data_IF_017045147713
#
_entry.id   IF_017045147713
#
_cell.length_a   1.000
_cell.length_b   1.000
_cell.length_c   1.000
_cell.angle_alpha   90.00
_cell.angle_beta   90.00
_cell.angle_gamma   90.00
#
_symmetry.space_group_name_H-M   'P 1'
#
loop_
_entity.id
_entity.type
_entity.pdbx_description
1 polymer ?
#
# COMPACT_ATOMS: atom_id res chain seq x y z
N UNK A 1 8.11 18.46 12.79
CA UNK A 1 8.64 18.66 11.31
C UNK A 1 6.94 18.90 10.95
N UNK A 2 6.55 19.88 10.40
CA UNK A 2 5.12 20.19 9.72
C UNK A 2 4.93 19.33 8.92
N UNK A 3 3.61 18.71 8.51
CA UNK A 3 2.74 18.09 7.64
C UNK A 3 3.46 18.27 6.27
N UNK A 4 3.51 20.00 6.12
CA UNK A 4 4.15 20.45 4.66
C UNK A 4 5.44 20.16 4.52
N UNK A 5 6.30 20.63 5.44
CA UNK A 5 8.26 19.92 5.09
C UNK A 5 7.89 18.44 5.49
N UNK A 6 6.97 17.50 5.91
CA UNK A 6 6.87 16.35 5.61
C UNK A 6 6.89 15.52 4.45
N UNK A 7 5.35 16.02 4.07
CA UNK A 7 5.58 15.96 2.24
C UNK A 7 6.42 16.34 1.17
N UNK A 8 7.10 17.76 1.11
CA UNK A 8 8.31 17.76 0.56
C UNK A 8 9.50 16.88 1.07
N UNK A 9 9.88 16.17 2.19
CA UNK A 9 10.80 15.42 2.39
C UNK A 9 10.38 14.10 1.51
N UNK A 10 9.08 13.53 1.63
CA UNK A 10 8.39 12.37 1.23
C UNK A 10 8.79 12.24 -0.66
N UNK A 11 8.67 13.49 -1.09
CA UNK A 11 8.90 13.43 -2.12
C UNK A 11 10.51 14.28 -3.04
N UNK A 12 11.22 14.08 -1.96
CA UNK A 12 12.89 14.47 -2.08
C UNK A 12 13.56 13.09 -2.11
N UNK A 13 13.16 12.50 -0.95
CA UNK A 13 14.02 11.36 -0.66
C UNK A 13 12.90 10.72 0.21
N UNK A 14 11.93 10.20 -0.66
CA UNK A 14 11.32 9.09 -0.34
C UNK A 14 11.77 7.52 0.98
N UNK A 15 12.74 7.25 0.11
CA UNK A 15 13.48 5.89 0.97
C UNK A 15 13.66 6.34 2.06
N UNK A 16 14.68 7.74 1.98
CA UNK A 16 15.34 8.26 4.13
C UNK A 16 14.01 8.07 4.62
N UNK A 17 13.08 9.13 4.31
CA UNK A 17 11.67 9.55 5.15
C UNK A 17 11.14 8.01 5.46
N UNK A 18 10.70 7.48 4.74
CA UNK A 18 9.99 5.81 4.58
C UNK A 18 11.24 5.22 5.68
N UNK A 19 12.23 5.34 6.09
CA UNK A 19 12.66 4.80 7.37
C UNK A 19 12.87 4.93 8.27
N UNK A 20 12.63 6.27 8.05
CA UNK A 20 12.62 7.31 9.47
C UNK A 20 11.17 7.46 10.03
N UNK A 21 10.27 7.88 9.50
CA UNK A 21 8.79 8.19 9.57
C UNK A 21 7.81 7.12 9.29
N UNK A 22 6.95 6.42 10.40
CA UNK A 22 5.67 5.72 10.09
C UNK A 22 4.85 6.08 9.31
N UNK A 23 4.35 6.09 8.08
CA UNK A 23 3.15 6.73 7.91
C UNK A 23 2.04 5.54 7.71
N UNK A 24 0.95 6.04 7.73
CA UNK A 24 -0.07 5.06 7.94
C UNK A 24 -1.41 5.82 6.97
N UNK A 25 -1.83 4.90 5.82
CA UNK A 25 -2.24 5.49 4.19
C UNK A 25 -3.57 5.11 4.41
N UNK A 26 -4.59 5.95 4.24
CA UNK A 26 -6.38 5.57 4.34
C UNK A 26 -6.62 5.79 2.88
N UNK A 27 -7.13 4.25 2.68
CA UNK A 27 -7.79 3.95 1.51
C UNK A 27 -8.81 4.80 0.96
N UNK A 28 -9.27 5.43 0.07
CA UNK A 28 -10.67 5.56 -0.65
C UNK A 28 -11.28 4.55 0.05
N UNK A 29 -13.02 5.00 -0.08
CA UNK A 29 -13.85 4.13 0.15
C UNK A 29 -14.71 3.21 -0.63
N UNK A 30 -14.82 1.76 0.05
CA UNK A 30 -14.72 0.93 -1.07
C UNK A 30 -16.07 1.19 -2.40
N UNK A 31 -16.79 2.11 -2.37
CA UNK A 31 -17.37 2.52 -3.45
C UNK A 31 -16.51 3.39 -4.35
N UNK A 32 -15.47 3.47 -4.19
CA UNK A 32 -14.63 5.34 -4.81
C UNK A 32 -13.88 4.30 -6.15
N UNK A 33 -14.20 4.57 -7.40
CA UNK A 33 -13.13 3.99 -8.10
C UNK A 33 -11.85 4.44 -8.14
N UNK A 34 -10.62 3.71 -8.73
CA UNK A 34 -9.05 4.19 -8.89
C UNK A 34 -9.18 5.54 -9.59
N UNK A 35 -8.47 6.42 -9.42
CA UNK A 35 -8.28 7.93 -9.94
C UNK A 35 -7.90 8.77 -8.80
N UNK A 36 -7.74 10.17 -9.59
CA UNK A 36 -7.10 11.40 -8.80
C UNK A 36 -7.88 11.34 -7.66
N UNK A 37 -7.82 11.76 -6.36
CA UNK A 37 -8.09 12.56 -5.29
C UNK A 37 -7.32 13.35 -4.59
N UNK A 38 -8.25 14.20 -3.60
CA UNK A 38 -7.30 15.07 -2.66
C UNK A 38 -7.20 14.07 -1.47
N UNK A 39 -6.23 14.03 -0.62
CA UNK A 39 -5.26 13.64 0.69
C UNK A 39 -4.92 14.75 1.18
N UNK A 40 -4.72 14.90 2.67
CA UNK A 40 -4.02 15.66 3.58
C UNK A 40 -2.90 14.65 4.54
N UNK A 41 -2.03 14.58 4.61
CA UNK A 41 -0.92 14.45 5.38
C UNK A 41 -1.13 15.27 6.48
N UNK A 42 -1.10 14.78 7.93
CA UNK A 42 -0.90 15.24 9.35
C UNK A 42 0.10 14.33 10.07
N UNK A 43 0.11 14.94 11.23
CA UNK A 43 0.49 14.02 12.79
C UNK A 43 -0.28 13.06 12.84
N UNK A 44 0.51 11.80 13.59
CA UNK A 44 -0.35 10.40 13.55
C UNK A 44 -0.85 11.42 14.78
N UNK A 45 -1.75 10.97 15.47
CA UNK A 45 -1.99 10.96 17.23
C UNK A 45 -1.83 9.63 17.79
N UNK A 46 -1.21 9.19 18.54
CA UNK A 46 -0.77 8.29 18.79
C UNK A 46 -0.99 8.11 20.55
N UNK A 47 -1.33 9.18 21.23
CA UNK A 47 -2.44 9.13 22.60
C UNK A 47 -2.99 8.15 22.27
N UNK A 48 -4.31 7.85 21.27
CA UNK A 48 -5.47 7.27 21.88
C UNK A 48 -5.21 5.57 21.37
N UNK A 49 -3.93 5.40 20.84
CA UNK A 49 -3.88 3.71 21.01
C UNK A 49 -2.91 3.37 21.51
N UNK A 50 -1.97 4.00 22.67
CA UNK A 50 -0.95 2.92 23.28
C UNK A 50 0.19 3.44 22.44
N UNK A 51 -0.12 3.17 21.18
CA UNK A 51 0.96 3.34 20.46
C UNK A 51 2.38 4.16 20.29
N UNK A 52 2.99 3.97 20.68
CA UNK A 52 4.61 4.98 20.30
C UNK A 52 5.12 4.66 19.53
N UNK A 53 5.11 5.54 18.32
CA UNK A 53 5.56 5.48 17.08
C UNK A 53 7.23 4.84 17.42
N UNK A 54 7.77 3.67 16.88
CA UNK A 54 9.27 3.41 17.52
C UNK A 54 9.26 2.85 15.66
N UNK A 55 10.11 3.72 15.27
CA UNK A 55 11.73 3.13 14.19
C UNK A 55 12.51 1.66 14.81
N UNK A 56 12.83 0.98 13.59
CA UNK A 56 13.40 -0.43 13.74
C UNK A 56 15.61 0.54 14.00
N UNK A 57 15.15 -0.80 15.46
CA UNK A 57 16.77 0.13 16.00
C UNK A 57 18.41 -0.75 14.71
N UNK A 58 17.26 -1.98 14.31
CA UNK A 58 18.43 -2.67 13.37
C UNK A 58 18.50 -2.26 11.62
N UNK A 59 18.13 -1.17 11.34
CA UNK A 59 18.31 -0.67 10.21
C UNK A 59 19.39 0.03 10.76
N UNK A 60 19.56 0.66 11.83
CA UNK A 60 20.75 1.68 11.57
C UNK A 60 21.49 1.29 12.56
N UNK A 61 21.94 0.17 12.82
CA UNK A 61 23.03 -0.31 13.81
C UNK A 61 22.81 -0.42 14.93
N UNK A 62 21.72 -0.01 15.44
CA UNK A 62 22.06 0.44 17.48
C UNK A 62 20.69 -0.90 17.85
N UNK A 63 20.77 -1.35 18.84
CA UNK A 63 20.02 -2.25 19.87
C UNK A 63 19.15 -1.38 20.23
N UNK A 64 18.46 -0.48 20.07
CA UNK A 64 17.52 0.65 21.05
C UNK A 64 16.18 1.44 19.96
N UNK A 65 14.63 0.64 19.79
CA UNK A 65 13.81 1.26 19.42
C UNK A 65 13.46 2.55 19.56
N UNK A 66 13.60 3.48 18.68
CA UNK A 66 13.76 5.10 19.42
C UNK A 66 12.04 5.60 18.39
N UNK A 67 11.17 6.35 19.73
CA UNK A 67 10.03 7.27 19.43
C UNK A 67 10.68 8.10 18.12
N UNK A 68 10.04 8.12 17.27
CA UNK A 68 9.95 8.93 15.97
C UNK A 68 8.47 9.61 15.92
N UNK A 69 8.38 11.00 14.93
CA UNK A 69 6.94 11.32 14.62
C UNK A 69 6.41 10.13 13.82
N UNK A 70 5.41 10.48 13.39
CA UNK A 70 4.55 9.52 12.71
C UNK A 70 3.15 10.65 11.78
N UNK A 71 3.11 9.70 10.90
CA UNK A 71 2.38 10.62 10.00
C UNK A 71 0.78 9.58 9.41
N UNK A 72 -0.02 10.33 9.53
CA UNK A 72 -1.14 9.52 8.77
C UNK A 72 -1.60 10.48 7.31
N UNK A 73 -1.73 9.82 5.93
CA UNK A 73 -2.46 9.96 5.20
C UNK A 73 -3.66 9.73 4.87
N UNK A 74 -4.73 10.75 4.64
CA UNK A 74 -6.04 10.33 4.52
C UNK A 74 -6.95 11.20 3.41
N UNK A 75 -7.67 11.08 2.92
CA UNK A 75 -8.88 11.59 2.24
C UNK A 75 -8.89 12.71 2.89
N UNK A 76 -8.51 13.68 2.04
CA UNK A 76 -8.69 15.11 2.62
C UNK A 76 -10.43 15.59 3.22
N UNK A 77 -11.46 15.03 2.88
CA UNK A 77 -12.75 14.72 3.26
C UNK A 77 -12.75 14.03 5.16
N UNK A 78 -11.94 13.59 5.38
CA UNK A 78 -12.01 13.31 6.69
C UNK A 78 -10.89 13.92 7.32
N UNK A 79 -10.06 14.71 7.21
CA UNK A 79 -9.30 15.52 8.12
C UNK A 79 -10.21 16.99 8.06
N UNK A 80 -9.93 17.38 9.38
CA UNK A 80 -10.30 18.97 9.70
C UNK A 80 -9.47 19.59 8.70
N UNK A 81 -10.15 20.65 8.48
CA UNK A 81 -9.51 21.96 7.82
C UNK A 81 -7.64 22.29 8.03
N UNK A 82 -7.84 22.58 9.23
CA UNK A 82 -6.55 23.33 10.05
C UNK A 82 -5.26 22.19 10.55
N UNK A 83 -5.96 21.00 10.26
CA UNK A 83 -4.60 19.88 11.17
C UNK A 83 -3.44 19.48 9.92
N UNK A 84 -3.72 19.41 8.82
CA UNK A 84 -3.11 18.71 7.78
C UNK A 84 -2.44 19.76 6.45
N UNK A 85 -1.41 18.98 5.86
CA UNK A 85 -1.27 19.72 4.25
C UNK A 85 -1.59 18.74 2.97
N UNK A 86 -2.68 19.16 2.82
CA UNK A 86 -3.40 18.70 1.48
C UNK A 86 -2.57 19.26 0.45
N UNK A 87 -3.00 17.53 -0.71
CA UNK A 87 -2.01 17.07 -1.85
C UNK A 87 -3.23 16.32 -2.64
N UNK A 88 -2.68 16.54 -4.00
CA UNK A 88 -3.43 15.52 -5.06
C UNK A 88 -2.65 13.99 -5.11
N UNK A 89 -3.40 13.00 -4.99
CA UNK A 89 -2.55 11.79 -5.15
C UNK A 89 -3.50 11.03 -6.42
N UNK A 90 -2.68 9.79 -6.87
CA UNK A 90 -3.44 8.73 -7.64
C UNK A 90 -4.14 8.12 -6.15
N UNK A 91 -5.28 7.57 -6.10
CA UNK A 91 -5.84 6.61 -5.42
C UNK A 91 -6.25 5.40 -6.44
N UNK A 92 -5.71 4.40 -5.32
CA UNK A 92 -5.30 3.29 -6.28
C UNK A 92 -6.53 2.55 -5.41
N UNK A 93 -7.65 1.50 -6.09
CA UNK A 93 -9.32 1.27 -5.31
C UNK A 93 -8.58 -0.46 -5.06
N UNK A 94 -8.95 -1.23 -4.49
CA UNK A 94 -9.03 -2.53 -3.65
C UNK A 94 -9.78 -3.13 -4.66
N UNK A 95 -9.55 -3.91 -5.87
CA UNK A 95 -10.36 -5.02 -6.11
C UNK A 95 -10.37 -6.52 -5.64
N UNK A 96 -11.34 -7.29 -6.28
CA UNK A 96 -11.55 -8.47 -5.13
C UNK A 96 -11.31 -9.63 -6.08
N UNK A 97 -10.07 -10.12 -6.10
CA UNK A 97 -9.28 -11.56 -6.66
C UNK A 97 -8.63 -10.98 -8.43
N UNK A 98 -8.67 -11.64 -8.83
CA UNK A 98 -7.77 -11.47 -9.90
C UNK A 98 -8.89 -11.31 -11.33
N UNK A 99 -10.23 -12.04 -10.94
CA UNK A 99 -11.02 -11.68 -12.42
C UNK A 99 -11.43 -10.20 -12.34
N UNK A 100 -11.40 -10.09 -11.13
CA UNK A 100 -12.00 -8.76 -11.07
C UNK A 100 -11.06 -7.23 -11.26
N UNK A 101 -9.26 -7.53 -11.50
CA UNK A 101 -8.64 -6.83 -11.23
C UNK A 101 -8.82 -5.46 -12.58
N UNK A 102 -8.29 -4.42 -11.94
CA UNK A 102 -8.56 -2.84 -13.03
C UNK A 102 -7.22 -2.18 -13.00
N UNK A 103 -6.57 -2.40 -13.85
CA UNK A 103 -5.43 -1.19 -14.08
C UNK A 103 -5.56 -0.20 -13.89
N UNK A 104 -4.73 0.94 -12.99
CA UNK A 104 -5.11 2.38 -13.09
C UNK A 104 -3.62 2.52 -13.70
N UNK A 105 -3.37 3.19 -14.40
CA UNK A 105 -2.42 3.98 -15.23
C UNK A 105 -1.65 5.21 -14.43
N UNK A 106 -0.69 5.25 -14.05
CA UNK A 106 0.41 6.27 -13.42
C UNK A 106 0.86 7.09 -14.80
N UNK A 107 0.37 8.12 -14.72
CA UNK A 107 1.02 8.75 -16.09
C UNK A 107 2.13 9.59 -15.97
N UNK A 108 3.28 10.82 -16.66
CA UNK A 108 3.72 11.70 -16.47
C UNK A 108 3.49 13.21 -16.24
N UNK A 109 2.26 13.08 -16.24
CA UNK A 109 1.21 14.24 -15.52
C UNK A 109 -0.31 13.92 -14.54
N UNK A 110 -0.09 14.77 -14.00
CA UNK A 110 -1.34 14.90 -12.81
C UNK A 110 -0.35 15.15 -11.33
N UNK A 111 -1.14 14.30 -10.41
CA UNK A 111 -0.68 13.89 -9.36
C UNK A 111 1.15 13.58 -9.30
N UNK A 112 1.92 13.80 -8.79
CA UNK A 112 3.31 12.57 -8.31
C UNK A 112 3.38 11.90 -7.12
N UNK A 113 1.97 11.67 -6.21
CA UNK A 113 1.80 10.63 -5.22
C UNK A 113 1.04 9.88 -6.15
N UNK A 114 1.28 8.24 -5.88
CA UNK A 114 0.19 7.55 -5.60
C UNK A 114 0.13 6.69 -4.30
N UNK A 115 -1.31 6.32 -3.88
CA UNK A 115 -1.56 6.11 -2.40
C UNK A 115 -2.10 4.89 -2.93
N UNK A 116 -1.63 3.56 -1.83
CA UNK A 116 -2.94 2.53 -1.33
C UNK A 116 -3.22 2.43 -0.59
N UNK A 117 -4.23 1.93 0.03
CA UNK A 117 -4.78 1.50 1.24
C UNK A 117 -3.58 0.46 1.78
N UNK A 118 -3.57 0.53 3.85
CA UNK A 118 -2.96 -1.07 4.07
C UNK A 118 -2.87 -2.37 3.26
N UNK A 119 -1.77 -3.08 3.28
CA UNK A 119 -1.71 -4.32 2.72
C UNK A 119 -2.37 -5.20 4.04
N UNK A 120 -2.99 -6.21 4.28
CA UNK A 120 -3.07 -7.01 5.38
C UNK A 120 -3.67 -8.33 4.82
N UNK A 121 -2.89 -8.55 3.21
CA UNK A 121 -3.30 -9.75 2.58
C UNK A 121 -3.45 -9.79 1.50
N UNK A 122 -3.53 -8.47 1.08
CA UNK A 122 -3.76 -7.42 -0.57
C UNK A 122 -2.38 -7.77 -1.71
N UNK A 123 -2.49 -7.65 -2.55
CA UNK A 123 -1.10 -7.57 -3.26
C UNK A 123 -1.43 -6.50 -4.37
N UNK A 124 -0.32 -5.89 -4.51
CA UNK A 124 -0.16 -4.72 -5.91
C UNK A 124 0.66 -5.26 -7.27
N UNK A 125 -0.05 -5.17 -8.26
CA UNK A 125 0.07 -5.61 -9.36
C UNK A 125 0.70 -4.38 -10.22
N UNK A 126 2.63 -4.45 -10.36
CA UNK A 126 2.84 -3.53 -11.34
C UNK A 126 3.24 -3.89 -12.67
N UNK A 127 2.81 -3.04 -13.61
CA UNK A 127 3.54 -3.53 -14.77
C UNK A 127 3.95 -2.08 -15.58
N UNK A 128 4.99 -2.06 -16.10
CA UNK A 128 5.70 -1.27 -16.62
C UNK A 128 5.24 -0.79 -17.90
N UNK A 129 4.84 0.48 -18.60
CA UNK A 129 4.44 0.55 -19.77
C UNK A 129 5.45 1.48 -20.14
N UNK A 130 5.62 1.53 -21.56
CA UNK A 130 6.11 3.01 -22.40
C UNK A 130 5.81 4.24 -21.47
N UNK A 131 6.96 4.69 -22.28
CA UNK A 131 7.19 6.22 -21.38
C UNK A 131 7.36 6.63 -20.39
N UNK A 132 7.57 5.82 -19.50
CA UNK A 132 7.97 5.77 -17.83
C UNK A 132 6.59 5.82 -17.19
N UNK A 133 5.96 5.28 -17.95
CA UNK A 133 4.44 4.71 -17.14
C UNK A 133 4.47 3.43 -16.50
N UNK A 134 3.48 3.80 -15.26
CA UNK A 134 3.09 2.15 -14.57
C UNK A 134 1.62 1.91 -14.62
N UNK A 135 1.03 0.86 -15.13
CA UNK A 135 -0.02 0.62 -14.77
C UNK A 135 0.22 -0.23 -13.07
N UNK A 136 -0.44 0.12 -12.47
CA UNK A 136 -1.07 -0.50 -11.24
C UNK A 136 -2.16 -1.04 -10.62
N UNK A 137 -2.53 -1.99 -10.09
CA UNK A 137 -3.73 -2.39 -9.57
C UNK A 137 -3.68 -2.91 -7.94
N UNK A 138 -4.58 -2.99 -7.21
CA UNK A 138 -4.46 -3.09 -5.83
C UNK A 138 -5.17 -4.40 -5.83
N UNK A 139 -5.12 -5.63 -5.63
CA UNK A 139 -6.03 -6.66 -5.18
C UNK A 139 -6.39 -7.35 -4.10
N UNK A 140 -7.54 -7.46 -3.39
CA UNK A 140 -7.54 -8.30 -2.01
C UNK A 140 -8.01 -9.68 -2.66
N UNK A 141 -7.86 -10.51 -1.62
CA UNK A 141 -8.18 -12.11 -1.75
C UNK A 141 -9.62 -12.23 -1.85
N UNK A 142 -10.40 -13.11 -2.60
CA UNK A 142 -11.46 -13.13 -2.38
C UNK A 142 -12.33 -13.88 -1.63
N UNK A 143 -13.62 -13.56 -0.64
CA UNK A 143 -14.33 -13.90 0.21
C UNK A 143 -15.05 -15.24 -0.22
N UNK A 144 -15.13 -15.99 0.83
CA UNK A 144 -15.72 -17.34 1.02
C UNK A 144 -16.84 -16.54 -0.07
N UNK A 145 -17.85 -17.91 -1.03
CA UNK A 145 -18.71 -17.81 -2.13
C UNK A 145 -19.63 -19.07 -1.61
N UNK A 146 -21.07 -18.80 -1.15
CA UNK A 146 -21.31 -20.26 -1.22
C UNK A 146 -22.20 -20.22 -2.51
N UNK A 147 -22.20 -21.65 -2.41
CA UNK A 147 -22.74 -22.42 -3.77
C UNK A 147 -24.31 -22.17 -3.63
N UNK A 148 -24.70 -22.06 -4.64
CA UNK A 148 -25.85 -21.96 -5.53
C UNK A 148 -27.05 -23.11 -5.81
N UNK A 149 -27.95 -23.25 -5.33
CA UNK A 149 -28.62 -24.47 -5.51
C UNK A 149 -29.97 -24.32 -6.68
N UNK A 150 -30.00 -25.54 -7.51
CA UNK A 150 -30.99 -25.38 -8.67
C UNK A 150 -32.15 -25.18 -8.11
N UNK A 151 -33.48 -25.40 -9.12
CA UNK A 151 -34.57 -25.72 -8.50
C UNK A 151 -35.02 -26.99 -7.78
N UNK A 152 -34.03 -28.19 -7.80
CA UNK A 152 -34.03 -29.23 -7.43
C UNK A 152 -33.77 -29.43 -5.89
N UNK A 153 -32.55 -28.59 -5.65
CA UNK A 153 -32.36 -28.29 -4.38
C UNK A 153 -31.01 -29.07 -4.57
N UNK A 154 -30.12 -29.43 -5.32
CA UNK A 154 -29.12 -29.90 -5.70
C UNK A 154 -28.38 -28.68 -6.42
N UNK A 155 -26.68 -28.65 -5.60
CA UNK A 155 -25.79 -27.77 -5.62
C UNK A 155 -25.95 -27.31 -7.27
N UNK A 156 -25.91 -26.17 -7.88
CA UNK A 156 -25.47 -25.56 -9.07
C UNK A 156 -24.21 -25.63 -8.82
N UNK A 157 -23.71 -24.99 -7.98
CA UNK A 157 -22.33 -24.60 -7.73
C UNK A 157 -21.65 -24.87 -6.45
N UNK A 158 -20.32 -25.38 -6.46
CA UNK A 158 -19.88 -25.87 -4.91
C UNK A 158 -19.61 -24.20 -3.94
N UNK A 159 -19.65 -24.56 -2.58
CA UNK A 159 -18.94 -23.16 -2.08
C UNK A 159 -17.46 -23.42 -2.38
N UNK A 160 -16.97 -22.03 -2.16
CA UNK A 160 -15.76 -21.73 -2.42
C UNK A 160 -15.06 -20.95 -0.76
N UNK A 161 -14.19 -21.48 -0.43
CA UNK A 161 -13.41 -21.01 0.64
C UNK A 161 -13.13 -19.84 0.51
N UNK A 162 -13.15 -18.72 1.53
CA UNK A 162 -12.00 -17.84 1.09
C UNK A 162 -10.45 -18.11 0.67
N UNK A 163 -10.28 -16.96 -0.11
CA UNK A 163 -8.63 -17.09 -0.67
C UNK A 163 -7.65 -16.25 0.46
N UNK A 164 -6.74 -16.74 0.67
CA UNK A 164 -5.50 -16.19 1.64
C UNK A 164 -4.81 -15.48 0.74
N UNK A 165 -3.90 -14.57 1.02
CA UNK A 165 -3.36 -13.75 0.32
C UNK A 165 -2.25 -14.58 0.02
N UNK A 166 -1.48 -15.27 0.75
CA UNK A 166 -0.70 -16.14 -0.28
C UNK A 166 -1.24 -17.30 -1.37
N UNK A 167 -2.08 -17.31 -1.78
CA UNK A 167 -2.82 -18.02 -2.78
C UNK A 167 -2.98 -16.80 -3.63
N UNK A 168 -3.77 -15.72 -3.25
CA UNK A 168 -3.97 -14.68 -4.30
C UNK A 168 -2.25 -14.03 -4.76
N UNK A 169 -1.54 -14.20 -4.18
CA UNK A 169 0.11 -13.97 -4.55
C UNK A 169 0.58 -14.88 -5.54
N UNK A 170 0.18 -16.38 -5.58
CA UNK A 170 0.33 -17.29 -5.91
C UNK A 170 -0.17 -17.01 -7.56
N UNK A 171 -1.82 -17.04 -7.58
CA UNK A 171 -2.32 -16.43 -8.56
C UNK A 171 -2.21 -15.73 -9.23
N UNK A 172 -2.04 -14.61 -9.27
CA UNK A 172 -1.15 -13.29 -9.97
C UNK A 172 -0.25 -12.97 -10.47
N UNK A 173 0.68 -14.46 -9.84
CA UNK A 173 1.85 -14.40 -10.28
C UNK A 173 1.91 -15.15 -11.73
N UNK A 174 1.26 -16.23 -11.56
CA UNK A 174 0.20 -17.06 -12.87
C UNK A 174 -0.43 -16.08 -14.26
N UNK A 175 -1.39 -15.42 -13.36
CA UNK A 175 -1.85 -14.80 -14.12
C UNK A 175 -1.25 -13.15 -15.15
N UNK A 176 -0.63 -12.54 -14.17
CA UNK A 176 0.49 -11.59 -14.74
C UNK A 176 2.03 -12.21 -15.08
N UNK A 177 2.33 -12.66 -15.66
CA UNK A 177 4.05 -13.20 -15.61
C UNK A 177 5.01 -12.24 -15.84
N UNK A 178 4.71 -11.03 -16.73
CA UNK A 178 4.95 -9.97 -17.26
C UNK A 178 5.18 -9.04 -16.27
N UNK A 179 4.37 -9.12 -15.04
CA UNK A 179 3.93 -7.96 -14.03
C UNK A 179 5.16 -8.54 -12.94
N UNK A 180 5.19 -7.51 -12.07
CA UNK A 180 5.71 -7.55 -10.71
C UNK A 180 4.60 -7.22 -9.76
N UNK A 181 4.89 -8.24 -9.03
CA UNK A 181 3.89 -8.43 -7.91
C UNK A 181 4.48 -8.34 -6.62
N UNK A 182 4.12 -7.87 -5.85
CA UNK A 182 4.35 -6.96 -4.20
C UNK A 182 2.73 -7.56 -3.16
N UNK A 183 3.21 -8.57 -2.90
CA UNK A 183 1.60 -9.32 -1.79
C UNK A 183 2.39 -10.01 -0.89
N UNK A 184 1.31 -10.81 -0.21
CA UNK A 184 1.22 -11.42 0.98
C UNK A 184 2.43 -12.76 0.96
N UNK A 185 3.55 -12.69 1.44
CA UNK A 185 4.30 -13.70 1.19
C UNK A 185 5.41 -14.09 2.10
N UNK A 186 6.13 -15.02 2.39
CA UNK A 186 7.02 -15.03 3.07
C UNK A 186 8.80 -14.85 2.37
N UNK A 187 8.18 -15.15 1.07
CA UNK A 187 9.45 -15.19 -0.01
C UNK A 187 10.03 -13.69 -0.78
N UNK A 188 11.56 -13.35 -0.69
CA UNK A 188 11.43 -12.49 -1.61
C UNK A 188 11.27 -10.65 -1.29
N UNK A 189 11.57 -10.47 -0.13
CA UNK A 189 10.99 -8.96 0.09
C UNK A 189 9.71 -8.38 -0.01
N UNK A 190 9.00 -9.74 0.13
CA UNK A 190 7.46 -9.90 0.14
C UNK A 190 7.34 -9.39 1.63
N UNK A 191 5.90 -8.95 2.38
CA UNK A 191 5.66 -8.93 3.52
C UNK A 191 4.67 -10.38 4.19
N UNK A 192 5.15 -10.84 4.90
CA UNK A 192 4.46 -12.05 6.00
C UNK A 192 2.93 -11.71 6.10
N UNK A 193 2.06 -11.94 5.99
CA UNK A 193 0.43 -11.39 6.42
C UNK A 193 0.43 -11.58 7.86
N UNK A 194 0.49 -12.82 8.30
CA UNK A 194 0.66 -13.15 9.72
C UNK A 194 1.11 -12.54 10.40
N UNK A 195 2.22 -11.50 10.29
CA UNK A 195 2.94 -10.97 11.23
C UNK A 195 3.00 -9.01 10.93
N UNK A 196 3.08 -8.94 9.73
CA UNK A 196 3.30 -7.52 8.92
C UNK A 196 2.36 -7.17 8.00
N UNK A 197 2.13 -5.72 8.45
CA UNK A 197 1.30 -4.90 7.09
C UNK A 197 2.28 -4.05 6.55
N UNK A 198 2.00 -3.79 4.74
CA UNK A 198 2.69 -3.06 4.41
C UNK A 198 1.88 -1.66 3.80
N UNK A 199 2.54 -1.08 3.84
CA UNK A 199 1.95 0.80 3.27
C UNK A 199 2.60 0.75 2.00
N UNK A 200 1.81 1.37 1.15
CA UNK A 200 2.53 0.96 -0.56
C UNK A 200 2.29 2.66 -0.84
N UNK A 201 3.22 3.52 -1.37
CA UNK A 201 3.52 4.71 -1.94
C UNK A 201 4.07 4.83 -2.90
N UNK A 202 3.74 4.91 -4.12
CA UNK A 202 4.27 5.82 -5.48
C UNK A 202 4.87 7.46 -5.18
N UNK A 203 5.77 7.38 -5.67
CA UNK A 203 6.12 8.98 -6.25
C UNK A 203 6.77 8.93 -7.37
N UNK A 204 6.30 9.97 -8.02
CA UNK A 204 7.37 10.10 -9.59
C UNK A 204 7.97 10.88 -9.24
N UNK A 205 9.17 10.96 -9.68
CA UNK A 205 10.63 11.65 -9.22
C UNK A 205 10.71 12.97 -10.47
N UNK A 206 11.43 13.83 -10.30
CA UNK A 206 12.18 15.09 -11.13
C UNK A 206 11.67 14.84 -12.52
N UNK A 207 12.65 13.35 -12.40
CA UNK A 207 12.72 12.68 -14.06
C UNK A 207 11.40 12.07 -14.88
N UNK A 208 10.50 12.59 -14.11
CA UNK A 208 8.99 11.89 -14.32
C UNK A 208 8.80 10.41 -14.02
N UNK A 209 10.10 9.75 -13.44
CA UNK A 209 9.89 8.23 -13.60
C UNK A 209 9.04 8.30 -11.83
N UNK A 210 8.42 6.80 -12.12
CA UNK A 210 7.90 5.97 -11.12
C UNK A 210 8.54 5.02 -10.37
N UNK A 211 8.45 5.44 -9.02
CA UNK A 211 9.32 4.60 -7.95
C UNK A 211 8.17 4.41 -6.76
N UNK A 212 7.59 2.75 -6.38
CA UNK A 212 7.16 2.45 -5.62
C UNK A 212 7.44 1.43 -4.51
N UNK A 213 7.50 2.32 -3.25
CA UNK A 213 8.46 2.08 -1.91
C UNK A 213 6.70 1.14 -1.26
N UNK A 214 7.47 0.23 -0.64
CA UNK A 214 6.88 -0.63 1.09
C UNK A 214 7.24 -0.71 2.26
N UNK A 215 6.98 -0.14 2.81
CA UNK A 215 6.64 0.03 4.12
C UNK A 215 6.44 -0.73 5.02
N UNK A 216 7.33 -1.85 5.49
CA UNK A 216 6.41 -2.88 6.35
C UNK A 216 6.60 -2.78 7.78
N UNK A 217 5.24 -2.79 8.18
CA UNK A 217 5.07 -2.34 9.79
C UNK A 217 5.12 -4.02 10.21
N UNK A 218 5.25 -4.11 11.95
CA UNK A 218 4.72 -5.03 12.37
C UNK A 218 3.14 -5.34 12.46
N UNK A 219 2.37 -6.25 12.54
CA UNK A 219 1.15 -5.75 12.66
C UNK A 219 0.23 -5.42 14.01
N UNK A 220 1.11 -5.93 14.78
CA UNK A 220 1.07 -5.59 16.83
C UNK A 220 0.60 -4.10 17.14
N UNK A 221 1.79 -3.78 16.99
CA UNK A 221 2.84 -2.25 17.49
C UNK A 221 3.18 -1.42 16.27
N UNK A 222 2.92 -1.69 14.99
CA UNK A 222 3.01 -0.60 13.63
C UNK A 222 4.06 -0.18 13.58
N UNK A 223 5.81 -0.57 14.66
CA UNK A 223 6.98 -0.08 14.37
C UNK A 223 7.33 -0.59 12.67
N UNK A 224 8.17 0.15 12.60
CA UNK A 224 8.43 -0.64 10.92
C UNK A 224 9.11 -1.03 11.38
N UNK A 225 9.15 -2.48 10.54
CA UNK A 225 10.41 -3.73 10.27
C UNK A 225 11.53 -3.59 9.06
N UNK A 226 10.97 -2.85 7.95
CA UNK A 226 11.84 -3.00 6.92
C UNK A 226 11.37 -1.70 6.11
N UNK A 227 12.07 -1.29 4.78
CA UNK A 227 11.39 -0.94 4.13
C UNK A 227 12.43 -1.26 2.76
N UNK A 228 11.16 -1.59 1.53
CA UNK A 228 11.84 -1.26 0.14
C UNK A 228 11.44 -0.81 -0.92
N UNK A 229 12.18 -0.61 -1.86
CA UNK A 229 12.00 0.05 -3.23
C UNK A 229 11.27 -1.63 -4.02
N UNK A 230 10.14 -1.26 -4.39
CA UNK A 230 9.56 -2.02 -5.02
C UNK A 230 9.20 -2.24 -6.16
N UNK A 231 9.13 -0.97 -6.85
CA UNK A 231 9.41 -0.87 -8.31
C UNK A 231 10.46 0.57 -8.82
N UNK A 232 11.34 0.31 -10.27
CA UNK A 232 11.09 -0.56 -11.08
C UNK A 232 11.76 -1.88 -10.81
N UNK A 233 12.88 -1.91 -9.48
CA UNK A 233 13.43 -3.22 -9.31
C UNK A 233 13.69 -2.88 -7.73
N UNK A 234 13.40 -4.56 -7.12
CA UNK A 234 13.35 -4.53 -5.83
C UNK A 234 14.90 -3.75 -5.24
N UNK A 235 14.57 -3.39 -4.05
CA UNK A 235 16.05 -3.53 -3.66
C UNK A 235 15.26 -2.78 -1.94
N UNK A 236 16.23 -3.53 -0.78
CA UNK A 236 15.87 -3.37 0.76
C UNK A 236 16.96 -1.64 0.88
N UNK A 237 15.91 -0.84 1.22
CA UNK A 237 16.36 0.52 1.46
C UNK A 237 17.29 0.58 2.60
#
# INVERSE_FOLDING_TARGET
MSPAEAYGRLLSDPGRFLKQFPVKIFGLGPSQRSGEADYAMRHRDTSMRGETPMRPSLVFGTNRMRGTEAFDIKPASLVPNDDGHGFRAHSIRMDEGTAAMKFHRLGDKGPSIMLTGELSGCSIVMQPVDGGHVDVAHVKPRPSQKGTKGQDGEPDTPDMPAQTGKELYAELKGAQPAARIYGASAIGGQYDSDHRRAEIIGVRDTDGQWRLFAQKKDAVDGSIRSVYQIFPNEKKL
#
